data_IF_623948850627
#
_entry.id   IF_623948850627
#
_cell.length_a   1.000
_cell.length_b   1.000
_cell.length_c   1.000
_cell.angle_alpha   90.00
_cell.angle_beta   90.00
_cell.angle_gamma   90.00
#
_symmetry.space_group_name_H-M   'P 1'
#
loop_
_entity.id
_entity.type
_entity.pdbx_description
1 polymer ?
#
# COMPACT_ATOMS: atom_id res chain seq x y z
N UNK A 1 18.71 12.12 8.81
CA UNK A 1 18.56 11.20 7.81
C UNK A 1 17.71 10.37 8.46
N UNK A 2 16.62 9.18 7.69
CA UNK A 2 16.17 8.33 8.56
C UNK A 2 16.90 7.02 8.22
N UNK A 3 16.38 5.81 9.32
CA UNK A 3 17.32 5.06 9.12
C UNK A 3 18.59 4.93 8.73
N UNK A 4 19.17 5.91 9.07
CA UNK A 4 20.98 6.06 8.65
C UNK A 4 21.81 6.21 10.06
N UNK A 5 22.01 5.12 10.77
CA UNK A 5 22.80 4.95 12.06
C UNK A 5 24.31 5.52 12.03
N UNK A 6 25.09 5.37 10.41
CA UNK A 6 25.84 6.03 10.35
C UNK A 6 25.78 7.45 9.32
N UNK A 7 25.22 8.23 9.70
CA UNK A 7 25.17 9.48 9.06
C UNK A 7 26.40 10.33 9.50
N UNK A 8 26.98 11.14 8.55
CA UNK A 8 27.77 12.25 8.86
C UNK A 8 27.51 12.83 10.08
N UNK A 9 28.48 13.62 10.59
CA UNK A 9 28.73 14.24 11.87
C UNK A 9 27.49 15.51 11.84
N UNK A 10 27.18 16.19 10.77
CA UNK A 10 26.39 17.35 10.89
C UNK A 10 24.92 17.02 10.60
N UNK A 11 24.69 15.40 10.69
CA UNK A 11 23.34 15.14 10.26
C UNK A 11 23.03 14.31 11.66
N UNK A 12 21.67 14.86 11.52
CA UNK A 12 20.49 13.83 12.71
C UNK A 12 20.33 12.44 12.57
N UNK A 13 20.85 11.55 12.87
CA UNK A 13 20.02 10.37 12.19
C UNK A 13 18.69 10.21 13.12
N UNK A 14 17.93 9.41 12.51
CA UNK A 14 16.28 9.34 12.79
C UNK A 14 15.93 7.62 12.95
N UNK A 15 14.50 7.76 13.60
CA UNK A 15 13.95 6.62 13.43
C UNK A 15 12.82 6.42 12.69
N UNK A 16 12.53 5.32 12.31
CA UNK A 16 10.96 5.19 11.50
C UNK A 16 10.86 3.54 12.45
N UNK A 17 9.45 3.35 12.36
CA UNK A 17 8.72 2.06 13.35
C UNK A 17 7.37 2.42 13.88
N UNK A 18 7.43 1.30 14.78
CA UNK A 18 6.06 1.56 15.56
C UNK A 18 6.55 1.69 17.00
N UNK A 19 7.80 1.17 17.61
CA UNK A 19 8.21 1.31 18.66
C UNK A 19 9.29 1.84 18.92
N UNK A 20 9.60 2.97 18.43
CA UNK A 20 11.26 3.90 18.91
C UNK A 20 11.81 4.29 19.89
N UNK A 21 10.85 4.35 21.19
CA UNK A 21 11.30 4.15 22.19
C UNK A 21 12.42 3.16 23.04
N UNK A 22 11.56 1.88 22.72
CA UNK A 22 12.43 0.43 23.13
C UNK A 22 13.73 0.17 21.85
N UNK A 23 12.86 -0.19 20.38
CA UNK A 23 13.73 -0.65 19.27
C UNK A 23 15.09 0.28 18.95
N UNK A 24 15.24 1.39 19.04
CA UNK A 24 16.48 2.26 18.68
C UNK A 24 17.01 3.00 19.99
N UNK A 25 18.49 3.26 19.75
CA UNK A 25 19.70 3.14 20.81
C UNK A 25 19.92 4.47 20.20
N UNK A 26 19.53 5.37 19.64
CA UNK A 26 19.59 6.62 19.55
C UNK A 26 20.65 6.86 18.55
N UNK A 27 21.17 8.18 18.50
CA UNK A 27 22.64 8.44 17.48
C UNK A 27 23.80 8.31 18.46
N UNK A 28 25.08 7.72 17.52
CA UNK A 28 26.41 7.78 18.36
C UNK A 28 26.32 8.54 19.26
N UNK A 29 26.41 9.69 18.77
CA UNK A 29 26.54 11.13 19.55
C UNK A 29 25.52 11.57 20.34
N UNK A 30 26.00 11.51 21.73
CA UNK A 30 24.76 11.84 22.69
C UNK A 30 23.90 12.81 22.89
N UNK A 31 25.14 13.77 22.18
CA UNK A 31 24.46 15.33 22.43
C UNK A 31 23.47 15.48 21.48
N UNK A 32 23.09 14.49 20.04
CA UNK A 32 22.02 14.56 19.45
C UNK A 32 20.83 14.47 19.65
N UNK A 33 19.46 14.91 19.32
CA UNK A 33 18.40 14.63 19.88
C UNK A 33 17.66 13.07 18.97
N UNK A 34 17.06 13.15 20.02
CA UNK A 34 16.01 11.21 19.80
C UNK A 34 15.08 12.17 18.97
N UNK A 35 15.50 11.84 17.65
CA UNK A 35 13.98 12.19 16.42
C UNK A 35 13.31 10.70 16.26
N UNK A 36 11.90 10.31 15.98
CA UNK A 36 11.08 9.86 15.68
C UNK A 36 10.52 10.25 14.16
N UNK A 37 11.00 10.25 13.15
CA UNK A 37 10.49 11.02 11.86
C UNK A 37 8.94 9.93 11.34
N UNK A 38 9.51 8.51 11.40
CA UNK A 38 7.63 7.88 11.07
C UNK A 38 7.01 7.00 12.15
N UNK A 39 6.09 7.49 13.24
CA UNK A 39 5.74 6.49 14.07
C UNK A 39 4.33 6.09 12.95
N UNK A 40 4.38 4.69 13.07
CA UNK A 40 3.66 4.18 11.84
C UNK A 40 1.75 3.66 12.80
N UNK A 41 1.67 4.61 12.21
CA UNK A 41 -0.14 5.04 12.60
C UNK A 41 -1.06 3.75 12.32
N UNK A 42 -1.09 3.23 11.06
CA UNK A 42 -1.25 1.95 10.59
C UNK A 42 -0.25 1.16 9.65
N UNK A 43 -0.91 0.25 8.53
CA UNK A 43 0.61 -0.14 7.85
C UNK A 43 -0.92 0.28 6.33
N UNK A 44 -0.64 0.91 5.20
CA UNK A 44 -1.22 1.20 4.02
C UNK A 44 -1.40 -0.16 3.27
N UNK A 45 -2.60 -0.31 2.65
CA UNK A 45 -2.80 -1.16 2.28
C UNK A 45 -2.73 -1.36 0.34
N UNK A 46 -2.54 -2.86 0.11
CA UNK A 46 -2.40 -3.17 -1.30
C UNK A 46 -4.05 -3.63 -1.78
N UNK A 47 -4.01 -3.99 -3.13
CA UNK A 47 -4.99 -4.51 -3.49
C UNK A 47 -4.76 -5.82 -3.07
N UNK A 48 -5.82 -6.98 -2.43
CA UNK A 48 -6.15 -8.36 -1.83
C UNK A 48 -5.64 -8.19 -0.76
N UNK A 49 -5.73 -7.27 0.48
CA UNK A 49 -4.67 -7.20 1.38
C UNK A 49 -6.34 -7.13 2.42
N UNK A 50 -5.61 -8.11 3.60
CA UNK A 50 -7.18 -8.50 4.41
C UNK A 50 -7.05 -7.07 5.40
N UNK A 51 -8.01 -6.64 6.39
CA UNK A 51 -8.13 -5.14 7.16
C UNK A 51 -6.92 -5.24 8.21
N UNK A 52 -6.35 -4.46 8.35
CA UNK A 52 -5.00 -4.34 9.06
C UNK A 52 -5.06 -2.89 10.09
N UNK A 53 -5.00 -2.82 10.76
CA UNK A 53 -5.48 -1.50 12.21
C UNK A 53 -4.30 -2.21 13.21
N UNK A 54 -4.20 -0.50 13.93
CA UNK A 54 -2.84 -0.24 15.39
C UNK A 54 -3.87 0.67 15.96
N UNK A 55 -4.02 -0.05 17.35
CA UNK A 55 -5.03 0.61 18.40
C UNK A 55 -4.50 1.62 18.77
N UNK A 56 -5.16 2.71 19.31
CA UNK A 56 -4.91 4.02 19.88
C UNK A 56 -3.81 4.04 20.85
N UNK A 57 -4.37 3.14 22.07
CA UNK A 57 -3.56 2.70 23.13
C UNK A 57 -2.06 2.63 22.86
N UNK A 58 -2.05 1.45 21.82
CA UNK A 58 -0.45 1.14 21.25
C UNK A 58 0.03 2.31 20.51
N UNK A 59 -0.23 2.87 19.98
CA UNK A 59 0.39 4.27 19.26
C UNK A 59 0.94 5.06 20.83
N UNK A 60 -0.26 5.62 21.59
CA UNK A 60 -0.07 6.24 22.79
C UNK A 60 1.06 6.05 23.99
N UNK A 61 0.67 4.36 24.05
CA UNK A 61 2.15 3.84 24.11
C UNK A 61 3.26 4.35 24.52
N UNK A 62 3.94 3.80 22.97
CA UNK A 62 4.93 3.85 21.73
C UNK A 62 5.30 5.60 22.03
N UNK A 63 4.43 6.45 21.85
CA UNK A 63 4.83 8.23 21.76
C UNK A 63 5.38 8.24 23.02
N UNK A 64 4.57 7.71 24.54
CA UNK A 64 5.07 8.28 25.92
C UNK A 64 6.02 7.61 25.97
N UNK A 65 6.51 6.03 25.68
CA UNK A 65 7.67 5.64 25.91
C UNK A 65 8.97 6.34 25.31
N UNK A 66 8.72 6.65 24.14
CA UNK A 66 9.58 7.49 23.16
C UNK A 66 10.08 8.95 23.62
N UNK A 67 8.92 9.57 24.31
CA UNK A 67 9.55 10.49 25.43
C UNK A 67 9.78 10.57 26.62
N UNK A 68 9.39 9.35 27.49
CA UNK A 68 10.36 9.18 28.74
C UNK A 68 11.42 8.79 28.74
N UNK A 69 12.13 7.96 27.24
CA UNK A 69 13.33 7.81 27.05
C UNK A 69 14.10 9.26 26.42
N UNK A 70 13.50 10.42 26.29
CA UNK A 70 14.27 11.54 26.16
C UNK A 70 14.11 11.63 24.32
N UNK A 71 13.22 11.27 23.82
CA UNK A 71 12.42 11.51 22.67
C UNK A 71 11.93 13.21 22.83
N UNK A 72 12.62 13.84 21.54
CA UNK A 72 12.14 15.63 21.58
C UNK A 72 11.03 15.71 20.45
N UNK A 73 11.16 14.49 19.24
CA UNK A 73 10.05 15.05 18.31
C UNK A 73 9.90 13.36 17.86
N UNK A 74 7.91 13.34 17.27
CA UNK A 74 7.29 11.90 17.09
C UNK A 74 6.26 12.66 15.94
N UNK A 75 6.84 11.80 15.35
CA UNK A 75 5.54 12.32 13.79
C UNK A 75 5.16 10.79 13.15
N UNK A 76 3.66 11.23 13.39
CA UNK A 76 3.13 10.36 12.83
C UNK A 76 2.70 10.10 11.13
N UNK A 77 3.31 8.90 10.74
CA UNK A 77 3.01 8.32 9.71
C UNK A 77 2.46 7.22 9.26
N UNK A 78 0.82 7.68 8.79
CA UNK A 78 0.33 9.35 8.66
C UNK A 78 -0.50 9.71 9.42
N UNK A 79 -0.58 11.17 9.83
CA UNK A 79 -1.69 11.46 10.44
C UNK A 79 -2.68 11.92 9.79
N UNK A 80 -2.99 11.99 8.44
CA UNK A 80 -4.00 12.06 7.32
C UNK A 80 -3.03 11.32 6.12
N UNK A 81 -3.69 9.65 5.78
CA UNK A 81 -3.19 9.14 4.48
C UNK A 81 -3.75 9.75 2.60
N UNK A 82 -5.24 10.22 3.07
CA UNK A 82 -5.59 10.54 2.21
C UNK A 82 -5.94 9.78 0.86
N UNK A 83 -6.01 9.96 -0.62
CA UNK A 83 -6.32 8.76 -1.42
C UNK A 83 -5.43 9.67 -2.30
N UNK A 84 -4.40 8.20 -3.03
CA UNK A 84 -3.53 8.00 -4.44
C UNK A 84 -4.57 8.33 -5.52
N UNK A 85 -5.08 9.33 -6.00
CA UNK A 85 -5.52 9.82 -6.91
C UNK A 85 -4.89 9.86 -8.42
N UNK A 86 -5.73 9.56 -9.13
CA UNK A 86 -5.14 8.97 -10.10
C UNK A 86 -4.34 7.56 -10.91
N UNK A 87 -3.33 7.52 -11.60
CA UNK A 87 -2.54 6.35 -11.90
C UNK A 87 -0.88 5.92 -11.38
N UNK A 88 -0.39 7.24 -10.76
CA UNK A 88 1.18 7.28 -10.59
C UNK A 88 1.72 6.80 -9.50
N UNK A 89 0.60 5.91 -8.75
CA UNK A 89 1.19 5.45 -7.37
C UNK A 89 1.83 3.81 -7.25
N UNK A 90 2.51 3.77 -6.13
CA UNK A 90 2.77 3.00 -6.03
C UNK A 90 2.38 1.15 -6.41
N UNK A 91 3.10 0.42 -6.67
CA UNK A 91 3.00 -0.69 -6.97
C UNK A 91 1.89 -1.30 -6.26
N UNK A 92 0.60 -1.70 -6.45
CA UNK A 92 -0.27 -2.34 -5.63
C UNK A 92 -0.93 -1.66 -4.73
N UNK A 93 0.13 -0.74 -4.43
CA UNK A 93 -1.02 0.17 -3.09
C UNK A 93 -2.51 0.51 -3.59
N UNK A 94 -3.60 0.44 -2.88
CA UNK A 94 -4.68 0.97 -3.14
C UNK A 94 -4.86 2.74 -3.29
N UNK A 95 -5.86 3.31 -3.71
CA UNK A 95 -6.28 4.17 -3.78
C UNK A 95 -6.15 5.12 -2.46
N UNK A 96 -7.36 4.01 -1.55
CA UNK A 96 -7.21 4.93 -0.06
C UNK A 96 -6.01 4.52 0.56
N UNK A 97 -5.34 5.69 0.87
CA UNK A 97 -4.11 5.41 1.53
C UNK A 97 -4.23 5.75 3.00
N UNK A 98 -3.36 4.86 3.85
CA UNK A 98 -3.91 4.91 5.29
C UNK A 98 -4.98 5.07 5.66
N UNK A 99 -5.89 4.81 5.49
CA UNK A 99 -7.43 5.04 6.11
C UNK A 99 -8.06 4.86 7.63
N UNK A 100 -6.81 4.30 8.06
CA UNK A 100 -6.65 3.59 9.36
C UNK A 100 -5.98 4.59 10.23
N UNK A 101 -5.18 5.82 9.45
CA UNK A 101 -5.04 7.57 10.32
C UNK A 101 -5.76 7.88 11.41
N UNK A 102 -5.10 8.66 12.34
CA UNK A 102 -5.65 9.24 12.79
C UNK A 102 -7.33 10.07 12.44
N UNK A 103 -6.56 11.35 10.91
CA UNK A 103 -7.69 11.37 9.69
C UNK A 103 -7.51 10.28 9.28
N UNK A 104 -8.79 9.81 8.58
CA UNK A 104 -9.50 9.03 8.00
C UNK A 104 -9.37 9.30 6.01
N UNK A 105 -9.41 8.84 5.18
CA UNK A 105 -9.09 8.96 3.75
C UNK A 105 -9.91 10.28 3.43
N UNK A 106 -11.33 10.27 4.19
CA UNK A 106 -11.78 11.48 3.77
C UNK A 106 -11.64 12.96 4.75
N UNK A 107 -10.63 12.90 5.58
CA UNK A 107 -10.07 14.10 6.28
C UNK A 107 -11.54 14.13 7.60
N UNK A 108 -11.95 12.67 8.17
CA UNK A 108 -12.95 12.55 9.46
C UNK A 108 -11.76 12.63 10.68
N UNK A 109 -12.67 12.64 11.92
CA UNK A 109 -11.78 12.09 12.99
C UNK A 109 -11.87 10.82 13.06
N UNK A 110 -10.98 10.17 13.37
CA UNK A 110 -10.94 8.67 13.49
C UNK A 110 -11.22 8.06 14.90
N UNK A 111 -12.23 7.86 15.28
CA UNK A 111 -11.90 8.14 16.50
C UNK A 111 -11.86 6.43 17.41
N UNK A 112 -11.14 6.00 18.85
CA UNK A 112 -11.18 6.97 19.75
C UNK A 112 -9.55 7.73 19.41
N UNK A 113 -9.34 7.15 17.97
CA UNK A 113 -7.73 7.57 18.08
C UNK A 113 -6.74 8.34 18.00
N UNK A 114 -7.68 9.54 16.92
CA UNK A 114 -7.63 11.41 16.82
C UNK A 114 -8.00 11.57 18.44
N UNK A 115 -8.65 11.77 19.51
CA UNK A 115 -9.15 11.84 20.67
C UNK A 115 -8.07 11.79 21.45
N UNK A 116 -7.61 10.34 21.66
CA UNK A 116 -7.18 9.65 22.45
C UNK A 116 -5.25 10.23 22.42
N UNK A 117 -5.13 10.36 21.18
CA UNK A 117 -3.34 10.94 20.32
C UNK A 117 -3.48 12.46 21.19
N UNK A 118 -4.58 13.38 20.90
CA UNK A 118 -4.62 14.68 21.64
C UNK A 118 -4.52 14.69 22.69
N UNK A 119 -5.18 13.89 23.48
CA UNK A 119 -5.24 14.23 24.88
C UNK A 119 -3.80 13.50 25.19
N UNK A 120 -3.25 12.69 24.84
CA UNK A 120 -1.61 12.63 24.86
C UNK A 120 -0.60 13.65 25.03
N UNK A 121 -0.93 14.41 23.41
CA UNK A 121 0.08 15.56 23.23
C UNK A 121 -0.54 16.53 24.24
N UNK A 122 -1.69 17.21 24.41
CA UNK A 122 -1.89 17.64 25.80
C UNK A 122 -1.39 17.77 27.14
N UNK A 123 -1.27 15.96 27.33
CA UNK A 123 -0.28 15.73 29.02
C UNK A 123 1.01 15.67 28.45
N UNK A 124 1.82 15.98 27.43
CA UNK A 124 3.44 15.98 26.58
C UNK A 124 3.23 17.63 26.59
N UNK A 125 2.00 17.85 26.65
CA UNK A 125 2.54 19.58 26.77
C UNK A 125 2.35 20.39 27.95
N UNK A 126 1.35 19.89 28.65
CA UNK A 126 1.76 20.05 30.45
C UNK A 126 3.25 19.69 30.90
N UNK A 127 3.62 18.67 30.42
CA UNK A 127 4.90 17.90 31.43
C UNK A 127 6.30 18.81 30.51
N UNK A 128 6.09 20.05 29.46
CA UNK A 128 6.99 20.11 28.79
C UNK A 128 8.35 20.69 29.27
N UNK A 129 8.12 21.40 30.18
CA UNK A 129 9.27 22.28 31.17
C UNK A 129 10.38 21.17 31.63
N UNK A 130 9.82 20.38 32.36
CA UNK A 130 10.13 18.45 32.85
C UNK A 130 11.13 17.94 31.68
N UNK A 131 10.40 18.11 30.46
CA UNK A 131 11.04 16.87 29.47
C UNK A 131 12.16 17.89 28.92
N UNK A 132 12.22 18.95 28.78
CA UNK A 132 13.38 20.03 28.31
C UNK A 132 14.28 19.83 28.87
N UNK A 133 14.17 20.85 30.20
CA UNK A 133 15.38 21.21 31.29
C UNK A 133 15.44 20.39 32.41
N UNK A 134 14.88 19.13 32.81
CA UNK A 134 14.82 18.73 33.95
C UNK A 134 15.96 17.48 33.80
N UNK A 135 16.52 17.09 34.81
CA UNK A 135 17.51 15.83 35.15
C UNK A 135 16.80 14.57 35.37
N UNK A 136 16.97 13.53 33.87
CA UNK A 136 16.05 12.47 34.07
C UNK A 136 16.88 11.34 34.92
N UNK A 137 15.79 10.82 35.12
CA UNK A 137 16.63 9.70 36.22
C UNK A 137 15.32 8.55 36.31
N UNK A 138 15.82 7.01 36.31
CA UNK A 138 15.07 6.04 36.57
C UNK A 138 15.29 5.22 37.49
N UNK A 139 13.58 4.64 37.85
CA UNK A 139 13.93 3.71 39.19
C UNK A 139 12.97 2.26 38.53
N UNK A 140 13.76 1.54 39.14
CA UNK A 140 13.34 0.34 39.21
C UNK A 140 12.18 -0.44 40.11
N UNK A 141 10.70 0.04 39.26
CA UNK A 141 9.48 -0.62 40.78
C UNK A 141 9.59 -1.88 40.82
N UNK A 142 9.80 -2.93 39.85
CA UNK A 142 9.52 -4.35 39.90
C UNK A 142 10.45 -4.82 38.26
N UNK A 143 10.22 -6.42 38.27
CA UNK A 143 10.31 -7.22 36.65
C UNK A 143 10.35 -6.70 35.55
N UNK A 144 8.89 -6.17 35.10
CA UNK A 144 8.34 -5.18 34.12
C UNK A 144 8.10 -3.42 34.48
N UNK A 145 7.96 -3.17 35.51
CA UNK A 145 7.60 -1.66 36.32
C UNK A 145 9.13 -1.23 36.46
N UNK A 146 8.51 0.24 35.74
CA UNK A 146 9.65 1.14 35.97
C UNK A 146 8.90 2.67 36.26
N UNK A 147 9.84 3.26 36.73
CA UNK A 147 9.38 4.72 36.73
C UNK A 147 10.30 5.65 36.32
N UNK A 148 10.16 6.31 35.07
CA UNK A 148 11.31 7.57 34.70
C UNK A 148 10.52 8.66 34.91
N UNK A 149 11.84 9.52 35.81
CA UNK A 149 11.33 11.05 36.31
C UNK A 149 12.03 12.32 35.52
N UNK A 150 11.89 13.21 35.47
CA UNK A 150 12.32 14.30 35.16
C UNK A 150 12.45 15.30 36.08
N UNK A 151 13.10 16.15 36.53
CA UNK A 151 13.35 16.74 38.03
C UNK A 151 14.07 17.87 37.58
N UNK A 152 13.52 19.04 38.34
CA UNK A 152 13.91 20.66 38.09
C UNK A 152 13.93 20.96 39.82
N UNK A 153 14.28 20.81 40.55
CA UNK A 153 14.66 20.75 42.66
C UNK A 153 14.14 22.01 42.29
N UNK A 154 15.01 23.03 41.73
CA UNK A 154 14.94 24.61 42.38
C UNK A 154 14.03 25.25 41.97
N UNK A 155 12.88 24.21 40.89
CA UNK A 155 11.85 25.23 40.77
C UNK A 155 10.63 24.30 40.92
N UNK A 156 10.60 23.04 41.87
CA UNK A 156 9.48 22.16 41.73
C UNK A 156 8.79 22.06 40.91
N UNK A 157 9.63 21.34 39.91
CA UNK A 157 9.26 20.81 38.68
C UNK A 157 9.48 19.31 38.58
N UNK A 158 8.41 18.56 38.43
CA UNK A 158 8.74 16.64 38.50
C UNK A 158 8.03 16.64 37.58
N UNK A 159 8.04 15.40 36.30
CA UNK A 159 7.50 14.87 35.91
C UNK A 159 7.54 12.90 35.84
N UNK A 160 6.69 12.31 36.05
CA UNK A 160 6.97 11.03 35.93
C UNK A 160 6.09 10.18 34.95
N UNK A 161 6.82 9.06 34.65
CA UNK A 161 6.15 8.05 33.42
C UNK A 161 6.71 7.00 34.19
N UNK A 162 5.03 6.06 34.34
CA UNK A 162 4.98 4.95 35.24
C UNK A 162 4.73 3.98 34.53
N UNK A 163 5.97 2.94 33.66
CA UNK A 163 5.21 2.27 32.56
C UNK A 163 5.27 0.56 33.40
N UNK A 164 4.41 0.30 32.56
CA UNK A 164 4.20 -1.06 32.81
C UNK A 164 4.27 -2.23 31.57
N UNK A 165 5.36 -2.91 31.21
CA UNK A 165 5.94 -3.72 30.01
C UNK A 165 5.43 -5.18 30.23
N UNK A 166 4.76 -5.68 31.20
CA UNK A 166 3.75 -6.68 31.35
C UNK A 166 2.88 -7.16 30.19
N UNK A 167 2.91 -7.35 28.97
CA UNK A 167 1.62 -7.18 28.01
C UNK A 167 0.55 -8.40 28.44
N UNK A 168 0.86 -9.36 30.22
CA UNK A 168 -0.29 -10.10 29.94
C UNK A 168 -1.40 -9.09 31.26
N UNK A 169 -0.22 -8.62 32.19
CA UNK A 169 -0.65 -8.72 33.46
C UNK A 169 -0.96 -7.07 34.25
N UNK A 170 -1.90 -6.63 34.33
CA UNK A 170 -2.02 -5.29 35.21
C UNK A 170 -1.22 -5.42 36.27
N UNK A 171 -0.72 -4.14 36.51
CA UNK A 171 0.24 -3.76 38.03
C UNK A 171 -0.17 -2.56 39.56
N UNK A 172 -0.05 -2.98 39.99
CA UNK A 172 -0.16 -1.67 41.38
C UNK A 172 1.24 -1.45 41.74
N UNK A 173 1.66 -0.04 41.16
CA UNK A 173 3.14 -0.45 41.72
C UNK A 173 3.42 1.39 42.90
N UNK A 174 3.97 1.09 43.68
CA UNK A 174 4.41 2.28 44.73
C UNK A 174 5.01 3.18 44.14
N UNK A 175 4.91 4.15 43.96
CA UNK A 175 6.12 5.49 43.56
C UNK A 175 5.77 6.32 44.29
N UNK A 176 7.21 6.84 45.07
CA UNK A 176 7.04 8.07 46.24
C UNK A 176 6.12 8.10 47.37
N UNK A 177 5.92 6.40 48.02
CA UNK A 177 5.10 6.53 49.04
C UNK A 177 3.47 5.93 48.88
N UNK A 178 3.19 6.22 47.35
CA UNK A 178 1.33 6.24 47.14
C UNK A 178 1.51 4.57 45.56
N UNK A 179 0.86 4.36 45.93
CA UNK A 179 0.55 3.20 45.35
C UNK A 179 -0.40 3.96 43.90
N UNK A 180 -0.09 3.17 42.32
CA UNK A 180 -0.56 3.73 41.37
C UNK A 180 -1.06 2.43 40.49
N UNK A 181 -1.84 2.13 40.07
CA UNK A 181 -2.72 0.83 39.06
C UNK A 181 -2.12 1.68 37.70
N UNK A 182 -1.56 0.47 37.18
CA UNK A 182 -0.82 0.55 35.62
C UNK A 182 -0.82 -0.74 35.16
N UNK A 183 -2.18 -0.62 34.06
CA UNK A 183 -2.61 -1.53 33.01
C UNK A 183 -1.55 -2.77 32.39
N UNK A 184 -1.77 -3.44 31.73
CA UNK A 184 -0.63 -3.91 30.83
C UNK A 184 -0.42 -3.06 30.31
N UNK A 185 1.00 -3.07 29.37
CA UNK A 185 1.42 -2.79 28.27
C UNK A 185 1.10 -1.35 28.05
N UNK A 186 1.18 -0.62 29.63
CA UNK A 186 0.47 0.90 29.21
C UNK A 186 1.37 2.16 30.37
N UNK A 187 1.63 3.57 29.85
CA UNK A 187 2.11 4.22 30.72
C UNK A 187 1.01 5.29 31.63
N UNK A 188 1.34 5.38 32.51
CA UNK A 188 0.42 6.74 33.03
C UNK A 188 1.61 7.62 33.23
N UNK A 189 1.28 8.68 32.83
CA UNK A 189 1.78 10.12 32.91
C UNK A 189 0.99 11.04 33.73
N UNK A 190 2.71 11.18 34.87
CA UNK A 190 2.45 12.43 35.93
C UNK A 190 2.99 13.71 35.98
N UNK A 191 2.18 15.26 35.92
CA UNK A 191 2.63 15.79 35.40
C UNK A 191 3.34 16.50 36.51
N UNK A 192 3.26 15.92 37.74
CA UNK A 192 3.67 16.82 38.90
C UNK A 192 4.17 15.69 40.03
N UNK A 193 4.19 14.66 39.39
CA UNK A 193 4.86 13.13 40.09
C UNK A 193 4.01 12.89 40.98
N UNK A 194 2.55 13.77 40.86
CA UNK A 194 1.76 12.53 41.92
C UNK A 194 0.69 12.36 41.56
N UNK A 195 -0.19 13.39 40.11
CA UNK A 195 -1.20 13.33 40.16
C UNK A 195 -1.12 12.94 38.26
N UNK A 196 -2.14 11.74 38.37
CA UNK A 196 -2.59 11.01 36.72
C UNK A 196 -3.01 11.79 35.55
N UNK A 197 -2.22 12.32 34.75
CA UNK A 197 -2.73 13.22 34.18
C UNK A 197 -3.56 12.58 33.04
N UNK A 198 -2.59 11.49 32.36
CA UNK A 198 -3.05 10.92 31.09
C UNK A 198 -2.67 9.26 31.43
N UNK A 199 -3.66 8.34 30.53
CA UNK A 199 -2.93 6.71 30.78
C UNK A 199 -3.37 6.37 29.60
N UNK A 200 -1.90 5.54 28.92
CA UNK A 200 -2.33 5.17 27.85
C UNK A 200 -3.43 3.65 27.16
N UNK A 201 -3.60 3.57 28.25
CA UNK A 201 -5.14 2.46 28.12
C UNK A 201 -6.28 2.91 28.55
N UNK A 202 -5.89 4.16 28.81
CA UNK A 202 -7.57 4.70 29.78
C UNK A 202 -7.74 5.62 28.52
N UNK A 203 -8.76 5.44 27.40
CA UNK A 203 -9.30 5.86 26.55
C UNK A 203 -10.78 6.58 26.70
N UNK A 204 -10.87 8.11 27.04
CA UNK A 204 -11.77 9.02 27.13
C UNK A 204 -12.19 9.53 25.98
N UNK A 205 -11.76 9.59 24.76
CA UNK A 205 -12.39 9.45 23.75
C UNK A 205 -13.25 8.84 23.15
N UNK A 206 -14.87 8.92 22.96
CA UNK A 206 -15.44 8.20 22.23
C UNK A 206 -15.59 7.52 20.98
N UNK A 207 -16.11 6.36 20.91
CA UNK A 207 -16.11 5.73 19.54
C UNK A 207 -16.42 5.78 18.73
N UNK A 208 -16.24 6.02 17.46
CA UNK A 208 -17.36 6.28 15.96
C UNK A 208 -17.11 5.16 15.16
N UNK A 209 -18.18 5.07 14.32
CA UNK A 209 -17.66 4.48 13.16
C UNK A 209 -18.13 5.06 12.04
N UNK A 210 -17.94 5.18 10.46
CA UNK A 210 -18.32 5.73 9.56
C UNK A 210 -19.05 5.25 8.61
N UNK A 211 -20.00 5.32 8.30
CA UNK A 211 -21.21 5.17 7.60
C UNK A 211 -21.15 6.04 6.37
N UNK A 212 -21.70 4.58 5.13
CA UNK A 212 -22.20 5.43 4.18
C UNK A 212 -23.36 5.67 3.69
N UNK A 213 -23.99 6.68 3.14
CA UNK A 213 -25.41 6.87 2.25
C UNK A 213 -25.11 6.80 0.73
N UNK A 214 -26.16 6.43 0.27
CA UNK A 214 -26.25 7.14 -0.85
C UNK A 214 -26.55 8.24 -0.99
N UNK A 215 -26.01 9.31 -2.22
CA UNK A 215 -26.40 10.22 -2.28
C UNK A 215 -27.58 10.40 -3.10
N UNK A 216 -28.82 11.60 -3.01
CA UNK A 216 -29.75 11.75 -3.56
C UNK A 216 -29.67 11.59 -5.30
N UNK A 217 -28.61 11.94 -5.88
CA UNK A 217 -28.24 11.97 -6.92
C UNK A 217 -28.11 10.57 -7.86
N UNK A 218 -27.62 9.64 -6.91
CA UNK A 218 -27.52 8.21 -7.46
C UNK A 218 -28.91 7.34 -7.32
N UNK A 219 -29.66 7.85 -6.47
CA UNK A 219 -31.19 7.43 -6.75
C UNK A 219 -31.86 7.52 -7.87
N UNK A 220 -31.44 8.38 -8.57
CA UNK A 220 -31.86 9.37 -10.16
C UNK A 220 -31.94 7.60 -10.92
N UNK A 221 -32.90 7.93 -12.25
CA UNK A 221 -32.98 6.64 -13.28
C UNK A 221 -31.19 6.86 -14.30
N UNK A 222 -30.42 6.75 -13.57
CA UNK A 222 -29.07 7.10 -14.42
C UNK A 222 -29.03 5.77 -15.47
N UNK A 223 -28.87 6.43 -16.71
CA UNK A 223 -28.73 5.85 -17.97
C UNK A 223 -27.70 5.86 -18.39
N UNK A 224 -26.97 4.74 -18.28
CA UNK A 224 -25.69 4.47 -18.29
C UNK A 224 -25.61 4.18 -19.79
N UNK A 225 -24.60 4.88 -20.40
CA UNK A 225 -23.85 4.40 -22.06
C UNK A 225 -22.29 3.99 -21.76
N UNK A 226 -22.07 3.14 -23.27
CA UNK A 226 -20.93 2.77 -23.09
C UNK A 226 -20.26 2.71 -24.81
N UNK A 227 -18.94 3.08 -24.43
CA UNK A 227 -18.05 3.15 -25.78
C UNK A 227 -17.60 1.82 -25.90
N UNK A 228 -17.51 0.65 -26.88
CA UNK A 228 -17.16 -0.54 -27.15
C UNK A 228 -15.68 -0.66 -27.98
N UNK A 229 -15.15 0.52 -28.48
CA UNK A 229 -14.71 0.51 -29.54
C UNK A 229 -12.96 -0.21 -28.93
N UNK A 230 -12.44 -0.70 -28.17
CA UNK A 230 -11.62 -1.33 -27.38
C UNK A 230 -11.41 -2.88 -27.90
N UNK A 231 -10.97 -2.96 -29.57
CA UNK A 231 -10.54 -4.36 -30.36
C UNK A 231 -9.56 -4.75 -30.05
N UNK A 232 -9.47 -5.97 -30.48
CA UNK A 232 -8.35 -6.78 -29.63
C UNK A 232 -7.31 -6.62 -30.74
N UNK A 233 -6.46 -6.22 -30.93
CA UNK A 233 -5.45 -5.77 -32.07
C UNK A 233 -4.78 -6.96 -32.73
N UNK A 234 -4.09 -6.67 -33.99
CA UNK A 234 -3.84 -7.68 -34.57
C UNK A 234 -1.78 -7.40 -34.88
N UNK A 235 -1.30 -8.00 -34.91
CA UNK A 235 0.49 -7.62 -35.24
C UNK A 235 0.89 -7.06 -36.28
N UNK A 236 0.43 -6.80 -37.11
CA UNK A 236 0.00 -6.11 -38.09
C UNK A 236 -0.48 -4.18 -37.81
N UNK A 237 -1.25 -3.96 -37.20
CA UNK A 237 -1.47 -2.69 -36.30
C UNK A 237 -0.09 -2.06 -35.48
N UNK A 238 1.16 -2.91 -34.77
CA UNK A 238 1.66 -2.73 -34.59
C UNK A 238 2.97 -1.51 -35.15
N UNK A 239 2.59 -0.37 -34.87
CA UNK A 239 4.45 0.24 -34.97
C UNK A 239 5.59 -0.37 -34.16
N UNK A 240 6.03 -0.68 -33.06
CA UNK A 240 6.80 -1.25 -32.73
C UNK A 240 6.78 -2.92 -32.68
N UNK A 241 7.90 -3.46 -33.66
CA UNK A 241 8.07 -5.03 -33.59
C UNK A 241 9.36 -5.50 -32.63
N UNK A 242 9.45 -6.72 -32.45
CA UNK A 242 10.29 -6.61 -31.82
C UNK A 242 10.88 -8.44 -31.92
N UNK A 243 11.77 -8.80 -31.56
CA UNK A 243 11.83 -10.35 -31.75
C UNK A 243 11.44 -10.71 -30.54
N UNK A 244 11.23 -10.65 -29.19
CA UNK A 244 10.26 -11.04 -28.31
C UNK A 244 9.59 -10.15 -27.44
N UNK A 245 8.89 -10.16 -26.59
CA UNK A 245 8.18 -9.64 -25.85
C UNK A 245 8.74 -8.03 -25.70
N UNK A 246 8.64 -6.93 -25.29
CA UNK A 246 9.29 -5.84 -24.65
C UNK A 246 9.11 -5.46 -23.60
N UNK A 247 9.39 -5.02 -22.32
CA UNK A 247 9.40 -4.51 -21.05
C UNK A 247 8.65 -3.66 -20.79
N UNK A 248 7.63 -3.69 -20.23
CA UNK A 248 6.23 -2.88 -20.14
C UNK A 248 6.73 -1.66 -19.33
N UNK A 249 7.59 -1.72 -18.90
CA UNK A 249 7.79 -0.36 -18.07
C UNK A 249 8.83 0.55 -19.37
N UNK A 250 9.55 0.04 -20.18
CA UNK A 250 10.57 1.21 -20.87
C UNK A 250 9.21 1.08 -22.10
N UNK A 251 8.56 0.76 -22.60
CA UNK A 251 7.22 0.41 -23.52
C UNK A 251 6.47 2.06 -23.19
N UNK A 252 5.72 1.78 -21.89
CA UNK A 252 4.87 2.93 -21.61
C UNK A 252 5.55 3.84 -20.75
N UNK A 253 7.17 4.19 -20.76
CA UNK A 253 7.20 5.40 -20.17
C UNK A 253 6.12 5.75 -18.66
N UNK A 254 5.71 5.11 -18.19
CA UNK A 254 4.60 5.22 -17.25
C UNK A 254 3.39 6.38 -17.66
N UNK A 255 3.37 6.62 -18.80
CA UNK A 255 2.28 7.48 -19.65
C UNK A 255 0.86 6.64 -19.49
N UNK A 256 1.17 5.47 -19.03
CA UNK A 256 -0.19 4.48 -19.69
C UNK A 256 -0.03 3.39 -18.39
N UNK A 257 -1.13 2.28 -17.90
CA UNK A 257 -0.71 1.37 -17.31
C UNK A 257 -0.71 0.17 -18.44
N UNK A 258 -1.19 0.31 -20.07
CA UNK A 258 -1.39 -0.73 -20.98
C UNK A 258 -0.82 -1.03 -21.69
N UNK A 259 -0.48 -2.51 -22.40
CA UNK A 259 0.45 -2.59 -23.44
C UNK A 259 -0.24 -3.91 -23.91
N UNK A 260 -0.20 -3.95 -25.29
CA UNK A 260 -0.88 -4.92 -26.16
C UNK A 260 0.49 -5.53 -26.07
N UNK A 261 0.23 -6.94 -26.62
CA UNK A 261 1.65 -8.23 -27.04
C UNK A 261 0.52 -9.06 -28.06
N UNK A 262 0.89 -8.58 -29.54
CA UNK A 262 0.26 -9.39 -30.45
C UNK A 262 1.27 -10.06 -31.30
N UNK A 263 1.39 -11.53 -31.12
CA UNK A 263 1.76 -12.14 -32.36
C UNK A 263 0.73 -12.80 -33.62
N UNK A 264 1.73 -13.98 -34.26
CA UNK A 264 0.78 -14.82 -34.97
C UNK A 264 1.64 -15.89 -35.37
N UNK A 265 0.95 -17.27 -35.27
CA UNK A 265 1.58 -18.68 -35.49
C UNK A 265 0.96 -19.47 -36.71
N UNK A 266 1.21 -20.78 -37.50
CA UNK A 266 0.58 -21.23 -38.16
C UNK A 266 1.04 -22.76 -37.69
N UNK A 267 -0.65 -23.01 -37.59
CA UNK A 267 -0.51 -24.71 -37.49
C UNK A 267 -0.68 -25.12 -38.57
N UNK A 268 -0.90 -26.51 -39.01
CA UNK A 268 -1.01 -27.27 -39.93
C UNK A 268 -1.65 -28.80 -39.40
N UNK A 269 -2.71 -29.32 -40.10
CA UNK A 269 -3.24 -30.57 -39.89
C UNK A 269 -2.35 -31.34 -38.78
N UNK A 270 -1.28 -31.93 -38.85
CA UNK A 270 -0.45 -32.55 -37.91
C UNK A 270 -0.37 -31.81 -36.56
N UNK A 271 0.17 -30.62 -36.86
CA UNK A 271 0.61 -29.75 -35.45
C UNK A 271 -0.76 -30.16 -34.37
N UNK A 272 -2.13 -30.47 -34.71
CA UNK A 272 -3.54 -30.08 -33.98
C UNK A 272 -3.98 -31.80 -33.25
N UNK A 273 -4.72 -31.47 -31.48
CA UNK A 273 -4.49 -32.67 -30.90
C UNK A 273 -5.61 -33.63 -31.56
N UNK A 274 -5.40 -35.06 -31.97
CA UNK A 274 -5.89 -35.90 -32.67
C UNK A 274 -6.80 -36.49 -31.78
N UNK A 275 -6.65 -36.36 -30.69
CA UNK A 275 -7.68 -36.57 -29.46
C UNK A 275 -8.30 -35.25 -28.99
N UNK A 276 -9.95 -35.51 -28.89
CA UNK A 276 -10.91 -34.20 -28.63
C UNK A 276 -10.83 -34.27 -27.02
N UNK A 277 -10.30 -35.10 -26.44
CA UNK A 277 -10.08 -34.76 -24.78
C UNK A 277 -8.62 -33.82 -24.54
N UNK A 278 -7.83 -33.57 -25.62
CA UNK A 278 -6.69 -33.03 -25.46
C UNK A 278 -6.84 -31.81 -25.42
N UNK A 279 -6.57 -30.67 -24.32
CA UNK A 279 -6.94 -29.20 -24.59
C UNK A 279 -5.71 -28.49 -24.99
N UNK A 280 -5.67 -28.04 -25.76
CA UNK A 280 -4.05 -27.22 -26.17
C UNK A 280 -4.49 -25.77 -25.06
N UNK A 281 -2.96 -25.69 -24.31
CA UNK A 281 -2.94 -24.98 -23.46
C UNK A 281 -2.50 -23.59 -23.64
N UNK A 282 -2.58 -22.24 -23.88
CA UNK A 282 -1.55 -20.92 -23.75
C UNK A 282 -1.24 -21.17 -22.02
N UNK A 283 -0.01 -20.61 -22.40
CA UNK A 283 1.00 -20.29 -20.64
C UNK A 283 1.35 -18.92 -21.13
N UNK A 284 1.49 -17.89 -20.52
CA UNK A 284 1.66 -16.39 -20.52
C UNK A 284 3.03 -16.26 -19.38
N UNK A 285 3.87 -16.45 -19.13
CA UNK A 285 4.69 -15.98 -18.47
C UNK A 285 4.86 -14.36 -17.87
N UNK A 286 4.55 -13.86 -16.94
CA UNK A 286 4.44 -12.31 -16.57
C UNK A 286 5.54 -12.04 -15.72
N UNK A 287 6.03 -10.85 -15.59
CA UNK A 287 7.28 -10.02 -14.70
C UNK A 287 6.18 -9.47 -13.90
N UNK A 288 4.76 -9.28 -14.52
CA UNK A 288 3.82 -8.59 -13.78
C UNK A 288 2.99 -7.33 -14.45
N UNK A 289 2.30 -6.99 -13.86
CA UNK A 289 1.73 -6.95 -12.35
C UNK A 289 -0.03 -8.08 -13.30
N UNK A 290 -0.58 -7.79 -14.26
CA UNK A 290 -1.79 -8.45 -14.94
C UNK A 290 -1.65 -8.99 -16.39
N UNK A 291 -2.47 -9.62 -16.62
CA UNK A 291 -2.07 -10.12 -17.84
C UNK A 291 -3.87 -10.20 -18.41
N UNK A 292 -4.00 -10.09 -19.99
CA UNK A 292 -5.42 -10.16 -20.26
C UNK A 292 -5.16 -11.34 -21.48
N UNK A 293 -5.42 -12.31 -21.51
CA UNK A 293 -5.31 -12.94 -23.09
C UNK A 293 -6.19 -13.20 -23.98
N UNK A 294 -6.29 -13.40 -25.05
CA UNK A 294 -7.09 -13.29 -26.65
C UNK A 294 -6.44 -14.06 -27.33
N UNK A 295 -7.10 -15.15 -27.90
CA UNK A 295 -6.63 -16.03 -29.33
C UNK A 295 -8.19 -16.07 -30.27
N UNK A 296 -7.33 -15.83 -31.25
CA UNK A 296 -8.11 -15.32 -32.46
C UNK A 296 -9.31 -14.67 -32.25
N UNK A 297 -9.13 -13.03 -31.38
CA UNK A 297 -10.13 -12.34 -30.92
C UNK A 297 -11.37 -12.73 -30.15
N UNK A 298 -11.23 -13.84 -29.43
CA UNK A 298 -11.68 -14.55 -28.15
C UNK A 298 -11.19 -14.69 -26.92
N UNK A 299 -12.35 -14.39 -26.23
CA UNK A 299 -11.25 -13.98 -24.57
C UNK A 299 -10.63 -15.58 -24.32
N UNK A 300 -9.49 -15.52 -23.44
CA UNK A 300 -9.32 -16.74 -23.30
C UNK A 300 -8.86 -16.81 -21.47
N UNK A 301 -8.70 -15.89 -20.80
CA UNK A 301 -8.59 -16.13 -19.49
C UNK A 301 -7.43 -14.87 -19.35
N UNK A 302 -7.70 -14.47 -17.76
CA UNK A 302 -6.63 -12.78 -16.89
C UNK A 302 -5.89 -13.85 -16.17
N UNK A 303 -4.65 -13.40 -15.56
CA UNK A 303 -4.04 -13.80 -14.02
C UNK A 303 -3.30 -12.69 -13.65
N UNK A 304 -2.91 -12.55 -12.68
CA UNK A 304 -2.43 -11.29 -12.07
C UNK A 304 -1.38 -12.30 -10.92
N UNK A 305 -0.14 -10.92 -10.42
CA UNK A 305 0.49 -11.08 -9.53
C UNK A 305 -0.28 -10.31 -8.14
N UNK A 306 0.66 -10.50 -6.91
CA UNK A 306 0.30 -9.34 -5.92
C UNK A 306 1.73 -8.78 -5.53
N UNK A 307 1.25 -7.64 -4.46
CA UNK A 307 2.86 -6.61 -4.11
C UNK A 307 3.68 -7.77 -3.52
N UNK A 308 3.50 -8.71 -2.88
CA UNK A 308 4.93 -10.06 -2.75
C UNK A 308 5.33 -10.75 -3.80
N UNK A 309 4.47 -11.09 -4.70
CA UNK A 309 5.37 -11.73 -5.88
C UNK A 309 4.57 -11.31 -7.18
N UNK A 310 4.91 -10.23 -7.63
CA UNK A 310 4.37 -9.51 -8.76
C UNK A 310 4.38 -10.67 -10.19
N UNK A 311 5.73 -11.31 -10.31
CA UNK A 311 6.04 -12.42 -11.53
C UNK A 311 4.24 -13.46 -11.23
N UNK A 312 3.88 -13.60 -12.34
CA UNK A 312 3.09 -14.95 -12.48
C UNK A 312 3.26 -15.52 -13.74
N UNK A 313 2.32 -16.76 -13.66
CA UNK A 313 1.90 -17.76 -15.36
C UNK A 313 0.81 -17.90 -15.13
N UNK A 314 -0.31 -16.90 -16.54
CA UNK A 314 -1.59 -17.45 -16.78
C UNK A 314 -1.22 -18.52 -17.87
N UNK A 315 -2.20 -19.97 -17.41
CA UNK A 315 -2.49 -21.01 -18.09
C UNK A 315 -3.71 -21.45 -18.09
N UNK A 316 -4.18 -21.39 -19.47
CA UNK A 316 -5.51 -21.02 -19.59
C UNK A 316 -5.99 -22.18 -20.99
N UNK A 317 -6.76 -22.90 -21.23
CA UNK A 317 -7.40 -23.89 -22.30
C UNK A 317 -7.59 -22.83 -23.14
N UNK A 318 -7.56 -22.89 -24.48
CA UNK A 318 -7.87 -22.19 -25.74
C UNK A 318 -8.15 -23.23 -27.12
N UNK A 319 -8.96 -22.32 -27.66
CA UNK A 319 -9.45 -23.55 -29.34
C UNK A 319 -8.51 -22.57 -29.97
N UNK A 320 -8.04 -23.58 -31.17
CA UNK A 320 -6.91 -23.40 -32.50
C UNK A 320 -7.56 -23.97 -33.09
N UNK A 321 -7.39 -23.38 -34.49
CA UNK A 321 -7.73 -23.66 -36.04
C UNK A 321 -6.38 -24.64 -36.71
N UNK A 322 -6.84 -24.68 -37.57
CA UNK A 322 -5.81 -24.88 -38.79
C UNK A 322 -5.74 -23.67 -39.58
N UNK A 323 -4.13 -23.64 -39.67
CA UNK A 323 -4.05 -22.28 -40.30
C UNK A 323 -3.34 -21.57 -39.63
N UNK A 324 -3.43 -19.65 -39.41
CA UNK A 324 -2.84 -19.11 -39.30
C UNK A 324 -3.75 -18.73 -37.54
N UNK A 325 -3.18 -18.75 -36.47
CA UNK A 325 -3.86 -18.01 -35.59
C UNK A 325 -3.40 -16.50 -34.98
N UNK A 326 -4.04 -16.35 -34.06
CA UNK A 326 -3.58 -14.69 -33.89
C UNK A 326 -3.33 -14.82 -31.92
N UNK A 327 -2.37 -14.84 -31.08
CA UNK A 327 -2.57 -14.42 -29.90
C UNK A 327 -1.89 -12.60 -29.44
N UNK A 328 -3.09 -12.29 -28.25
CA UNK A 328 -2.89 -11.05 -28.13
C UNK A 328 -3.08 -11.23 -26.39
N UNK A 329 -1.94 -10.45 -25.85
CA UNK A 329 -2.02 -10.46 -24.65
C UNK A 329 -2.00 -8.72 -24.50
N UNK A 330 -2.56 -8.35 -23.37
CA UNK A 330 -3.23 -6.92 -22.57
C UNK A 330 -2.10 -7.19 -21.33
N UNK A 331 -1.25 -6.78 -21.01
CA UNK A 331 -0.31 -6.54 -19.65
C UNK A 331 -0.98 -5.17 -19.40
N UNK A 332 -1.06 -4.85 -18.34
CA UNK A 332 -0.89 -3.83 -17.38
C UNK A 332 0.04 -3.77 -16.30
N UNK A 333 0.72 -2.60 -15.69
CA UNK A 333 0.72 -1.75 -14.82
C UNK A 333 0.15 -1.47 -14.03
N UNK A 334 0.59 -1.90 -12.55
CA UNK A 334 -0.38 -1.21 -11.39
C UNK A 334 0.19 -0.53 -10.29
N UNK A 335 0.96 0.72 -11.11
CA UNK A 335 1.84 1.29 -10.30
C UNK A 335 3.79 1.11 -10.09
N UNK A 336 4.62 1.59 -9.66
CA UNK A 336 5.94 1.00 -9.99
C UNK A 336 6.19 1.08 -8.34
N UNK A 337 7.17 -0.32 -8.29
CA UNK A 337 8.08 -0.79 -7.45
C UNK A 337 8.36 0.94 -6.26
N UNK A 338 8.47 0.63 -5.20
CA UNK A 338 8.95 2.12 -4.07
C UNK A 338 9.28 1.45 -2.84
N UNK A 339 9.67 0.06 -3.26
CA UNK A 339 11.21 -0.03 -1.97
C UNK A 339 11.65 -1.04 -2.92
N UNK A 340 13.12 -1.62 -1.97
CA UNK A 340 14.18 -2.35 -2.18
C UNK A 340 15.18 -1.89 -2.95
N UNK A 341 16.13 -2.87 -3.04
CA UNK A 341 17.24 -2.24 -3.98
C UNK A 341 17.36 -2.77 -5.20
N UNK A 342 17.72 -2.08 -5.67
CA UNK A 342 17.91 -2.13 -7.30
C UNK A 342 16.74 -1.87 -8.34
N UNK A 343 15.88 -1.28 -7.72
CA UNK A 343 14.31 -1.10 -8.24
C UNK A 343 14.74 -0.60 -9.75
N UNK A 344 15.67 0.25 -10.42
CA UNK A 344 15.99 0.36 -11.89
C UNK A 344 16.09 -1.28 -12.83
N UNK A 345 16.36 -2.32 -11.80
CA UNK A 345 16.18 -3.56 -12.44
C UNK A 345 15.08 -4.12 -12.95
N UNK A 346 13.92 -3.79 -11.99
CA UNK A 346 12.92 -4.40 -12.32
C UNK A 346 11.75 -4.39 -13.77
N UNK A 347 11.85 -5.41 -13.69
CA UNK A 347 10.99 -5.48 -15.10
C UNK A 347 9.37 -5.57 -14.96
N UNK A 348 8.45 -5.70 -16.06
CA UNK A 348 7.42 -5.72 -15.91
C UNK A 348 6.45 -6.00 -17.37
N UNK A 349 5.39 -7.14 -17.40
CA UNK A 349 4.94 -7.02 -18.55
C UNK A 349 5.22 -8.91 -18.81
N UNK A 350 4.95 -9.27 -20.49
CA UNK A 350 4.95 -10.32 -20.57
C UNK A 350 6.46 -10.84 -20.89
N UNK A 351 7.01 -12.09 -21.04
CA UNK A 351 8.32 -12.31 -20.96
C UNK A 351 8.48 -14.04 -21.50
N UNK A 352 7.98 -14.93 -21.51
CA UNK A 352 7.69 -15.89 -22.10
C UNK A 352 6.24 -16.43 -22.23
N UNK A 353 5.93 -16.57 -24.26
CA UNK A 353 4.62 -17.36 -24.02
C UNK A 353 4.99 -18.84 -24.68
N UNK A 354 3.77 -19.44 -24.55
CA UNK A 354 4.19 -21.48 -24.63
C UNK A 354 2.45 -21.71 -25.10
N UNK A 355 2.87 -22.44 -26.27
CA UNK A 355 1.18 -23.56 -26.18
C UNK A 355 1.76 -25.07 -26.34
N UNK A 356 1.23 -25.53 -25.61
CA UNK A 356 0.95 -26.93 -25.11
C UNK A 356 -0.02 -27.97 -25.15
N UNK A 357 0.41 -29.04 -25.15
CA UNK A 357 -1.02 -29.59 -25.49
C UNK A 357 -1.18 -29.81 -27.39
N UNK A 358 -0.20 -29.41 -28.22
CA UNK A 358 -0.21 -30.01 -29.70
C UNK A 358 1.13 -31.27 -29.81
N UNK A 359 0.48 -32.13 -30.91
CA UNK A 359 0.80 -33.10 -31.24
C UNK A 359 2.39 -33.51 -31.30
N UNK A 360 3.30 -32.13 -31.78
CA UNK A 360 4.56 -31.95 -31.84
C UNK A 360 4.98 -31.50 -30.32
N UNK A 361 4.13 -31.39 -29.20
CA UNK A 361 4.81 -31.05 -27.78
C UNK A 361 4.62 -29.13 -27.80
N UNK A 362 5.19 -29.25 -27.24
CA UNK A 362 5.36 -27.87 -26.47
C UNK A 362 6.06 -26.62 -27.51
N UNK A 363 5.31 -25.63 -28.57
CA UNK A 363 5.36 -24.46 -29.06
C UNK A 363 5.42 -22.81 -28.61
N UNK A 364 6.67 -22.54 -28.43
CA UNK A 364 7.64 -21.54 -27.78
C UNK A 364 7.56 -20.86 -28.61
N UNK A 365 6.37 -19.63 -28.58
CA UNK A 365 6.15 -18.11 -29.04
C UNK A 365 7.24 -17.18 -28.62
N UNK A 366 8.20 -17.09 -27.95
CA UNK A 366 8.75 -16.06 -26.92
C UNK A 366 9.70 -15.50 -27.70
N UNK A 367 10.12 -15.81 -29.09
CA UNK A 367 11.06 -15.78 -30.21
C UNK A 367 10.09 -15.50 -31.31
N UNK A 368 9.28 -15.03 -31.20
CA UNK A 368 7.77 -16.39 -32.30
C UNK A 368 7.94 -13.99 -33.61
N UNK A 369 8.34 -12.87 -32.72
CA UNK A 369 8.30 -11.72 -33.25
C UNK A 369 6.85 -11.42 -32.59
N UNK A 370 7.40 -9.93 -32.08
CA UNK A 370 5.86 -9.31 -30.98
C UNK A 370 5.91 -8.23 -31.29
N UNK A 371 4.05 -7.35 -31.65
CA UNK A 371 4.18 -6.10 -31.88
C UNK A 371 3.39 -5.70 -30.99
N UNK A 372 3.86 -4.58 -30.37
CA UNK A 372 3.42 -4.01 -29.62
C UNK A 372 2.65 -2.39 -29.67
N UNK A 373 1.71 -2.39 -29.07
CA UNK A 373 1.06 -1.51 -29.18
C UNK A 373 0.66 -0.61 -27.67
N UNK A 374 1.01 0.40 -27.45
CA UNK A 374 1.26 1.00 -26.29
C UNK A 374 0.01 1.82 -26.00
N UNK A 375 -1.00 1.77 -24.63
CA UNK A 375 -1.75 2.59 -24.24
C UNK A 375 -3.27 1.65 -24.90
N UNK A 376 -4.68 2.25 -24.66
CA UNK A 376 -5.79 2.29 -25.09
C UNK A 376 -6.77 2.94 -26.21
N UNK A 377 -7.41 2.81 -27.17
CA UNK A 377 -8.05 3.14 -27.71
C UNK A 377 -8.83 4.65 -27.25
N UNK A 378 -9.28 4.41 -25.62
CA UNK A 378 -10.01 5.46 -25.06
C UNK A 378 -9.47 6.28 -24.43
N UNK A 379 -7.82 5.65 -24.16
CA UNK A 379 -6.87 7.27 -23.45
C UNK A 379 -6.26 7.52 -24.54
N UNK A 380 -5.74 7.23 -25.98
CA UNK A 380 -5.35 7.98 -26.80
C UNK A 380 -6.59 9.04 -27.17
N UNK A 381 -7.65 8.91 -27.42
CA UNK A 381 -9.25 9.77 -27.54
C UNK A 381 -9.66 10.26 -26.48
N UNK A 382 -8.82 10.23 -25.23
CA UNK A 382 -9.14 11.13 -24.14
C UNK A 382 -10.75 11.10 -23.87
N UNK A 383 -11.49 10.04 -23.80
CA UNK A 383 -12.32 9.84 -23.94
C UNK A 383 -13.00 10.20 -22.53
N UNK A 384 -12.20 10.47 -21.30
CA UNK A 384 -12.67 10.95 -20.26
C UNK A 384 -12.33 12.66 -19.85
N UNK A 385 -12.30 12.75 -21.09
CA UNK A 385 -12.66 14.48 -21.02
C UNK A 385 -13.47 14.85 -22.44
N UNK A 386 -14.36 16.38 -21.71
CA UNK A 386 -15.30 16.77 -22.46
C UNK A 386 -15.20 16.61 -23.85
N UNK A 387 -13.57 16.97 -24.39
CA UNK A 387 -13.77 16.86 -25.64
C UNK A 387 -13.88 15.21 -26.27
N UNK A 388 -12.98 14.65 -25.64
CA UNK A 388 -13.05 13.46 -26.20
C UNK A 388 -14.07 12.52 -26.11
N UNK A 389 -15.01 12.62 -25.16
CA UNK A 389 -16.25 12.40 -24.78
C UNK A 389 -17.11 12.47 -26.17
N UNK A 390 -17.41 13.61 -26.60
CA UNK A 390 -17.71 13.39 -28.08
C UNK A 390 -17.27 13.41 -29.30
N UNK A 391 -16.08 12.39 -29.26
CA UNK A 391 -15.35 12.00 -30.25
C UNK A 391 -15.92 10.48 -30.54
N UNK A 392 -16.64 9.81 -29.51
CA UNK A 392 -16.69 8.84 -30.12
C UNK A 392 -18.17 8.41 -29.76
N UNK A 393 -18.82 7.12 -30.45
CA UNK A 393 -20.09 7.23 -30.47
C UNK A 393 -20.48 6.34 -29.43
N UNK A 394 -21.77 7.00 -28.69
CA UNK A 394 -22.08 6.14 -27.45
C UNK A 394 -22.90 5.14 -27.70
N UNK A 395 -23.53 4.24 -26.63
CA UNK A 395 -24.30 3.21 -27.09
C UNK A 395 -25.29 2.93 -25.70
N UNK A 396 -26.15 2.62 -25.93
CA UNK A 396 -26.75 2.03 -24.39
C UNK A 396 -26.15 0.74 -23.72
N UNK A 397 -25.71 0.90 -22.55
CA UNK A 397 -24.66 0.41 -21.99
C UNK A 397 -25.21 -1.66 -21.64
N UNK A 398 -24.26 -2.28 -21.69
CA UNK A 398 -24.44 -4.07 -21.63
C UNK A 398 -23.43 -4.48 -20.40
N UNK A 399 -24.22 -5.25 -19.57
CA UNK A 399 -23.63 -6.21 -18.68
C UNK A 399 -22.17 -7.05 -19.24
N UNK A 400 -21.71 -7.53 -18.67
CA UNK A 400 -20.14 -8.44 -18.74
C UNK A 400 -19.38 -8.29 -20.36
N UNK A 401 -19.10 -7.10 -20.67
CA UNK A 401 -18.36 -6.76 -21.45
C UNK A 401 -16.80 -5.96 -20.91
N UNK A 402 -15.62 -7.18 -21.33
CA UNK A 402 -14.23 -6.33 -21.10
C UNK A 402 -13.72 -5.27 -22.09
N UNK A 403 -12.87 -4.60 -21.57
CA UNK A 403 -12.40 -3.11 -22.40
C UNK A 403 -13.68 -2.39 -22.33
N UNK A 404 -14.22 -2.09 -21.72
CA UNK A 404 -15.49 -1.03 -22.22
C UNK A 404 -15.24 -0.01 -21.38
N UNK A 405 -15.33 1.47 -21.79
CA UNK A 405 -15.48 2.74 -21.01
C UNK A 405 -17.34 3.02 -21.02
N UNK A 406 -17.73 3.16 -20.28
CA UNK A 406 -19.03 3.64 -19.47
C UNK A 406 -18.78 4.83 -18.98
N UNK A 407 -19.87 5.82 -19.38
CA UNK A 407 -20.53 7.18 -19.06
C UNK A 407 -21.75 7.44 -18.47
N UNK A 408 -22.02 7.78 -17.50
CA UNK A 408 -23.59 8.23 -17.12
C UNK A 408 -23.64 9.59 -17.50
N UNK A 409 -25.34 9.79 -18.44
CA UNK A 409 -25.11 11.38 -18.36
C UNK A 409 -26.21 11.97 -16.96
#
# INVERSE_FOLDING_TARGET
MCKQTKAPSDVIPTCNGRNCGDTWPGPTNKSMPLLWTENWTAQYRVFGDPPSQRSAEDIAFAVARFFSVGGTLANYYMYHGGTNFGRTSAAFVMPKYYDEAPLDEFGLYKEPKWGHLRDLHQALKLCKKALLWGTPSTEKLGKQLEARVFEMPEQKVCVAFLSNHNTKDDATMTFRGRPYFVPRHSISVLADCETVVFGTQHVNAQHNQRTFHFADQTAQNNVWEMFDGENVPKYKQAKIRLRKAGDLYNLTKDKTDYVWYTSSFKLEADDMPIRSDIKTVLEVNSHGHASVAFVNNKFVGCGHGTKMNKAFTLEKPMDLKKGVNHVAVLASSMGMTDSGAYMEHRLAGVDRVQITGLNAGTLDLTNNGWGHIVGLVGERKQIYTDKGMGSVTWKPAMNDRPLTWYKVN
#
